data_IF_825077966205
#
_entry.id   IF_825077966205
#
_cell.length_a   1.000
_cell.length_b   1.000
_cell.length_c   1.000
_cell.angle_alpha   90.00
_cell.angle_beta   90.00
_cell.angle_gamma   90.00
#
_symmetry.space_group_name_H-M   'P 1'
#
loop_
_entity.id
_entity.type
_entity.pdbx_description
1 polymer ?
#
# COMPACT_ATOMS: atom_id res chain seq x y z
N UNK A 1 -13.00 -6.92 -12.28
CA UNK A 1 -12.41 -5.83 -11.66
C UNK A 1 -10.98 -6.58 -10.77
N UNK A 2 -9.93 -6.51 -10.93
CA UNK A 2 -8.72 -7.09 -11.14
C UNK A 2 -8.37 -6.69 -9.07
N UNK A 3 -9.09 -6.87 -8.31
CA UNK A 3 -9.19 -6.27 -7.17
C UNK A 3 -7.75 -7.22 -6.24
N UNK A 4 -7.70 -7.98 -6.69
CA UNK A 4 -6.27 -8.93 -6.03
C UNK A 4 -5.29 -8.48 -6.75
N UNK A 5 -5.12 -7.99 -7.69
CA UNK A 5 -3.79 -6.89 -8.50
C UNK A 5 -3.59 -5.84 -7.51
N UNK A 6 -4.64 -4.87 -7.25
CA UNK A 6 -4.59 -3.50 -6.62
C UNK A 6 -4.40 -3.95 -5.45
N UNK A 7 -4.98 -4.91 -4.50
CA UNK A 7 -4.33 -4.67 -2.90
C UNK A 7 -3.09 -5.49 -3.13
N UNK A 8 -2.82 -6.81 -3.62
CA UNK A 8 -1.42 -6.38 -3.83
C UNK A 8 -0.50 -5.45 -3.94
N UNK A 9 -1.03 -4.49 -4.78
CA UNK A 9 -0.20 -3.30 -5.24
C UNK A 9 0.29 -2.38 -4.14
N UNK A 10 -1.40 -2.39 -3.22
CA UNK A 10 -0.90 -1.59 -2.43
C UNK A 10 0.03 -2.50 -0.78
N UNK A 11 0.38 -3.92 -0.83
CA UNK A 11 1.08 -4.44 -0.04
C UNK A 11 2.43 -4.46 -0.40
N UNK A 12 2.71 -3.73 -1.52
CA UNK A 12 4.19 -3.67 -2.33
C UNK A 12 4.42 -2.13 -1.62
N UNK A 13 3.64 -0.79 -1.95
CA UNK A 13 3.68 0.19 -1.57
C UNK A 13 3.67 0.24 -0.02
N UNK A 14 2.78 -0.45 0.78
CA UNK A 14 3.11 -0.20 2.57
C UNK A 14 4.45 -1.26 2.52
N UNK A 15 4.84 -2.19 2.12
CA UNK A 15 5.99 -2.45 2.77
C UNK A 15 7.40 -1.81 1.97
N UNK A 16 7.34 -0.93 0.78
CA UNK A 16 8.52 -0.23 0.66
C UNK A 16 8.33 0.86 2.00
N UNK A 17 7.30 1.62 2.19
CA UNK A 17 6.87 2.31 3.31
C UNK A 17 7.95 2.01 4.41
N UNK A 18 7.37 1.14 5.07
CA UNK A 18 7.60 0.06 6.16
C UNK A 18 9.17 -0.41 6.47
N UNK A 19 10.05 -0.85 4.97
CA UNK A 19 11.11 -0.63 4.92
C UNK A 19 12.20 0.11 4.26
N UNK A 20 12.01 1.46 5.04
CA UNK A 20 12.79 2.77 4.09
C UNK A 20 13.40 2.73 5.32
N UNK A 21 13.81 2.27 6.19
CA UNK A 21 15.21 2.11 6.79
C UNK A 21 15.90 1.01 6.51
N UNK A 22 15.86 0.25 5.65
CA UNK A 22 16.49 -1.45 5.95
C UNK A 22 15.61 -2.22 6.34
N UNK A 23 14.75 -2.50 7.34
CA UNK A 23 14.38 -3.21 7.82
C UNK A 23 13.04 -2.96 8.33
N UNK A 24 11.83 -4.08 8.63
CA UNK A 24 10.87 -4.46 9.09
C UNK A 24 10.77 -4.44 10.51
N UNK A 25 10.43 -4.16 11.29
CA UNK A 25 10.02 -3.92 13.05
C UNK A 25 8.77 -5.25 12.91
N UNK A 26 8.61 -5.67 14.13
CA UNK A 26 7.29 -6.28 14.65
C UNK A 26 6.11 -5.51 15.01
N UNK A 27 6.35 -4.26 15.31
CA UNK A 27 5.48 -2.98 15.37
C UNK A 27 4.92 -2.59 13.92
N UNK A 28 5.64 -2.67 13.33
CA UNK A 28 5.53 -2.04 12.14
C UNK A 28 4.66 -2.96 11.08
N UNK A 29 4.89 -4.45 11.46
CA UNK A 29 3.94 -5.66 10.62
C UNK A 29 2.53 -5.44 11.73
N UNK A 30 2.60 -5.49 12.84
CA UNK A 30 1.03 -5.53 13.32
C UNK A 30 0.53 -3.79 13.47
N UNK A 31 0.76 -3.14 12.81
CA UNK A 31 0.36 -1.43 12.44
C UNK A 31 -0.32 -1.69 10.81
N UNK A 32 0.32 -2.22 9.88
CA UNK A 32 -0.34 -2.47 8.59
C UNK A 32 -1.32 -3.80 9.19
N UNK A 33 -1.34 -4.98 9.48
CA UNK A 33 -2.05 -5.90 10.02
C UNK A 33 -3.63 -4.59 10.77
N UNK A 34 -3.61 -4.10 11.20
CA UNK A 34 -4.19 -3.17 11.97
C UNK A 34 -5.25 -2.63 11.06
N UNK A 35 -4.41 -1.92 10.11
CA UNK A 35 -4.40 -1.12 8.95
C UNK A 35 -5.69 -1.66 7.96
N UNK A 36 -4.88 -2.97 7.40
CA UNK A 36 -6.20 -3.75 6.64
C UNK A 36 -7.33 -4.18 7.50
N UNK A 37 -7.14 -4.77 8.59
CA UNK A 37 -8.17 -5.36 9.00
C UNK A 37 -9.52 -3.99 9.54
N UNK A 38 -9.11 -2.82 9.70
CA UNK A 38 -10.02 -1.86 10.15
C UNK A 38 -10.37 -0.66 9.20
N UNK A 39 -9.14 -0.24 8.11
CA UNK A 39 -9.24 0.46 7.10
C UNK A 39 -9.51 0.08 5.81
N UNK A 40 -8.84 -1.16 5.56
CA UNK A 40 -9.57 -1.33 3.96
C UNK A 40 -10.20 -2.48 3.92
N UNK A 41 -10.66 -3.39 4.81
CA UNK A 41 -11.53 -4.35 4.90
C UNK A 41 -13.23 -3.95 5.15
N UNK A 42 -12.91 -2.59 5.61
CA UNK A 42 -14.76 -2.12 6.04
C UNK A 42 -14.75 -1.66 4.47
N UNK A 43 -13.64 -1.43 3.48
CA UNK A 43 -14.55 -0.07 2.51
C UNK A 43 -14.24 -1.18 1.31
N UNK A 44 -14.10 -2.90 1.71
CA UNK A 44 -14.16 -3.52 0.37
C UNK A 44 -15.60 -4.83 0.67
N UNK A 45 -16.06 -4.79 -0.99
CA UNK A 45 -17.04 -5.70 -1.11
C UNK A 45 -17.05 -7.17 -1.97
N UNK A 46 -15.37 -7.13 -2.41
CA UNK A 46 -15.40 -8.18 -3.05
C UNK A 46 -14.18 -9.62 -2.50
N UNK A 47 -14.97 -10.50 -2.77
CA UNK A 47 -13.97 -11.57 -2.48
C UNK A 47 -13.60 -12.25 -3.38
N UNK A 48 -12.26 -13.29 -3.17
CA UNK A 48 -11.72 -14.17 -3.93
C UNK A 48 -12.89 -15.74 -4.09
N UNK A 49 -12.41 -16.76 -4.69
CA UNK A 49 -13.43 -18.05 -5.29
C UNK A 49 -13.16 -18.74 -3.81
N UNK A 50 -12.53 -18.67 -3.08
CA UNK A 50 -12.53 -18.81 -1.50
C UNK A 50 -13.26 -18.00 -0.58
N UNK A 51 -13.83 -17.09 -0.56
CA UNK A 51 -14.28 -16.17 0.15
C UNK A 51 -13.43 -15.33 0.77
N UNK A 52 -12.57 -14.76 0.65
CA UNK A 52 -10.99 -14.39 1.36
C UNK A 52 -11.69 -13.12 0.61
N UNK A 53 -11.88 -11.72 1.51
CA UNK A 53 -11.75 -10.48 1.82
C UNK A 53 -10.48 -10.26 0.52
N UNK A 54 -10.80 -9.43 -0.48
CA UNK A 54 -9.26 -8.89 -1.72
C UNK A 54 -8.60 -7.95 -0.39
N UNK A 55 -9.35 -7.26 0.55
CA UNK A 55 -8.10 -6.27 1.17
C UNK A 55 -6.84 -6.93 2.18
N UNK A 56 -7.40 -8.58 2.45
CA UNK A 56 -6.18 -9.22 2.73
C UNK A 56 -4.75 -9.58 2.17
N UNK A 57 -5.14 -9.93 0.27
CA UNK A 57 -3.75 -9.37 -0.35
C UNK A 57 -2.83 -8.28 -0.18
N UNK A 58 -3.03 -7.41 0.71
CA UNK A 58 -2.31 -6.23 1.01
C UNK A 58 -0.96 -7.16 2.26
N UNK A 59 -1.22 -7.50 3.06
CA UNK A 59 -0.83 -8.48 4.42
C UNK A 59 -0.36 -9.80 3.66
N UNK A 60 -0.75 -10.56 2.21
CA UNK A 60 -0.60 -11.67 1.64
C UNK A 60 1.11 -11.10 0.81
N UNK A 61 0.83 -9.64 0.34
CA UNK A 61 1.89 -9.31 -0.65
C UNK A 61 2.83 -8.93 0.02
N UNK A 62 3.15 -7.90 1.47
CA UNK A 62 3.77 -7.27 1.92
C UNK A 62 4.21 -8.41 2.99
N UNK A 63 3.67 -9.58 3.69
CA UNK A 63 4.34 -10.67 4.02
C UNK A 63 5.33 -11.54 2.93
N UNK A 64 5.20 -11.86 1.83
CA UNK A 64 5.66 -12.43 0.47
C UNK A 64 6.94 -11.71 0.48
N UNK A 65 6.86 -10.14 0.83
CA UNK A 65 7.82 -9.69 0.26
C UNK A 65 9.18 -9.23 1.23
N UNK A 66 8.71 -9.14 2.69
CA UNK A 66 9.39 -9.54 3.62
C UNK A 66 10.23 -10.34 4.05
N UNK A 67 9.49 -11.98 3.52
CA UNK A 67 10.27 -13.03 3.78
C UNK A 67 11.37 -12.70 2.77
N UNK A 68 11.17 -12.24 1.94
CA UNK A 68 12.36 -12.66 0.63
C UNK A 68 13.13 -11.62 0.22
N UNK A 69 12.94 -10.57 1.60
CA UNK A 69 13.98 -9.03 1.75
C UNK A 69 14.00 -8.28 0.34
N UNK A 70 12.96 -8.42 -0.52
CA UNK A 70 12.67 -7.70 -1.38
C UNK A 70 13.04 -6.47 -1.44
N UNK A 71 13.42 -5.94 -2.64
CA UNK A 71 14.15 -4.57 -2.94
C UNK A 71 12.72 -3.27 -3.04
N UNK A 72 12.68 -2.01 -1.51
CA UNK A 72 11.90 -1.59 -1.45
C UNK A 72 11.57 -0.55 -2.41
N UNK A 73 12.25 -0.13 -3.21
CA UNK A 73 12.83 0.59 -4.51
C UNK A 73 11.57 0.19 -5.68
N UNK A 74 12.18 -0.72 -5.73
CA UNK A 74 11.30 -2.10 -7.23
C UNK A 74 10.12 -2.51 -6.26
N UNK A 75 9.34 -2.74 -5.48
CA UNK A 75 8.19 -2.40 -4.63
C UNK A 75 7.49 -1.19 -4.68
N UNK A 76 8.19 -0.58 -4.68
CA UNK A 76 7.17 1.18 -4.75
C UNK A 76 7.09 1.02 -6.12
N UNK A 77 8.36 0.90 -7.30
CA UNK A 77 8.12 1.60 -8.34
C UNK A 77 6.79 0.98 -8.91
N UNK A 78 6.80 -0.82 -8.99
CA UNK A 78 6.02 -1.39 -9.01
C UNK A 78 4.07 -0.75 -9.12
N UNK A 79 4.06 -0.74 -7.79
CA UNK A 79 2.58 0.10 -7.52
C UNK A 79 2.52 1.69 -8.26
N UNK A 80 3.69 2.75 -8.48
CA UNK A 80 3.79 3.39 -9.62
C UNK A 80 3.12 3.09 -10.79
N UNK A 81 3.62 2.13 -11.30
CA UNK A 81 3.32 1.85 -12.88
C UNK A 81 2.47 1.47 -12.84
N UNK A 82 1.61 0.64 -11.88
CA UNK A 82 0.23 0.11 -11.76
C UNK A 82 -0.87 1.29 -11.53
N UNK A 83 -0.88 2.02 -10.64
CA UNK A 83 -1.54 2.95 -10.66
C UNK A 83 -1.42 4.39 -11.79
N UNK A 84 -0.18 3.99 -12.65
CA UNK A 84 -0.09 4.95 -13.92
C UNK A 84 -1.21 4.37 -15.23
N UNK A 85 -0.90 2.92 -15.36
CA UNK A 85 -1.69 2.02 -15.80
C UNK A 85 -3.13 1.81 -15.72
N UNK A 86 -3.27 1.93 -14.93
CA UNK A 86 -5.15 1.54 -14.23
C UNK A 86 -5.36 3.10 -14.00
N UNK A 87 -5.42 4.30 -13.52
CA UNK A 87 -5.64 5.64 -13.34
C UNK A 87 -7.42 5.73 -13.61
N UNK A 88 -7.56 6.01 -13.82
CA UNK A 88 -9.19 6.04 -14.31
C UNK A 88 -9.87 4.61 -13.81
N UNK A 89 -9.03 3.62 -13.51
CA UNK A 89 -10.57 2.23 -13.37
C UNK A 89 -10.04 2.00 -11.60
N UNK A 90 -9.43 3.44 -11.01
CA UNK A 90 -9.88 3.33 -9.77
C UNK A 90 -11.04 4.05 -8.87
N UNK A 91 -11.41 3.54 -7.55
CA UNK A 91 -12.59 4.17 -7.46
C UNK A 91 -12.09 5.03 -5.99
N UNK A 92 -12.61 6.48 -6.78
CA UNK A 92 -12.10 7.82 -5.46
C UNK A 92 -12.10 7.50 -4.40
N UNK A 93 -13.22 6.88 -3.81
CA UNK A 93 -12.96 6.96 -1.92
C UNK A 93 -11.72 5.66 -1.85
N UNK A 94 -11.63 4.65 -2.97
CA UNK A 94 -10.65 4.01 -2.03
C UNK A 94 -9.02 4.42 -2.35
N UNK A 95 -8.91 5.03 -3.68
CA UNK A 95 -7.53 5.89 -3.84
C UNK A 95 -7.02 7.15 -2.52
N UNK A 96 -8.41 7.38 -2.14
CA UNK A 96 -8.21 8.80 -1.03
C UNK A 96 -7.83 7.81 0.47
N UNK A 97 -8.75 6.83 0.69
CA UNK A 97 -8.29 5.80 2.05
C UNK A 97 -6.44 5.61 1.41
N UNK A 98 -6.13 5.13 0.56
CA UNK A 98 -4.69 4.86 0.23
C UNK A 98 -3.92 5.78 0.61
N UNK A 99 -4.27 7.22 0.02
CA UNK A 99 -3.21 8.27 0.65
C UNK A 99 -3.60 8.50 2.11
N UNK A 100 -4.58 8.26 3.06
CA UNK A 100 -4.70 8.32 4.66
C UNK A 100 -4.24 7.39 5.12
N UNK A 101 -3.88 6.23 4.35
CA UNK A 101 -3.08 5.17 4.84
C UNK A 101 -2.23 5.00 4.77
N UNK A 102 -1.21 5.85 4.05
CA UNK A 102 0.00 6.03 3.73
C UNK A 102 0.33 7.32 4.66
N UNK A 103 0.19 7.85 4.38
CA UNK A 103 0.34 9.37 5.36
C UNK A 103 0.02 8.53 6.94
N UNK A 104 -0.94 7.77 7.24
CA UNK A 104 -1.20 7.49 8.92
C UNK A 104 0.18 6.84 9.27
N UNK A 105 0.71 5.80 8.61
CA UNK A 105 1.45 4.83 9.00
C UNK A 105 3.25 5.90 8.76
N UNK A 106 3.32 6.29 7.72
CA UNK A 106 4.74 7.23 7.86
C UNK A 106 4.66 7.78 9.10
N UNK A 107 3.60 8.49 9.74
CA UNK A 107 3.47 9.11 11.02
C UNK A 107 4.09 8.23 12.10
N UNK A 108 3.59 6.88 11.90
CA UNK A 108 3.93 5.77 12.92
C UNK A 108 5.05 5.12 12.80
N UNK A 109 5.62 4.95 11.61
CA UNK A 109 7.32 4.39 11.63
C UNK A 109 7.94 4.93 11.89
N UNK A 110 8.17 6.70 12.29
CA UNK A 110 9.27 6.87 12.51
C UNK A 110 10.44 7.15 11.82
N UNK A 111 10.60 7.27 10.61
CA UNK A 111 11.87 6.70 9.67
C UNK A 111 12.41 8.29 9.46
N UNK A 112 13.58 8.51 8.65
CA UNK A 112 14.36 9.63 8.32
C UNK A 112 13.58 10.36 7.20
N UNK A 113 13.15 11.01 7.91
CA UNK A 113 12.34 12.48 7.50
C UNK A 113 12.59 12.82 5.88
N UNK A 114 13.07 12.69 5.36
CA UNK A 114 14.05 13.16 3.81
C UNK A 114 13.85 11.83 2.89
N UNK A 115 13.73 10.42 3.28
CA UNK A 115 13.62 9.30 2.55
C UNK A 115 11.66 9.22 2.49
N UNK A 116 11.01 8.90 3.57
CA UNK A 116 9.90 9.29 3.54
C UNK A 116 8.82 10.63 2.80
N UNK A 117 9.15 11.51 3.16
CA UNK A 117 8.95 12.76 2.22
C UNK A 117 9.03 12.71 0.78
N UNK A 118 9.95 11.89 0.20
CA UNK A 118 10.08 11.92 -0.92
C UNK A 118 9.39 10.96 -1.81
N UNK A 119 9.18 9.51 -0.73
CA UNK A 119 7.65 8.86 -0.96
C UNK A 119 6.65 9.23 -1.50
N UNK A 120 6.10 9.97 0.01
CA UNK A 120 4.98 10.02 0.29
C UNK A 120 4.52 11.44 -0.92
N UNK A 121 5.33 12.34 -1.39
CA UNK A 121 5.41 13.25 -2.39
C UNK A 121 4.84 12.47 -3.69
N UNK A 122 5.73 11.71 -3.97
CA UNK A 122 5.55 10.97 -5.58
C UNK A 122 4.09 10.05 -5.09
N UNK A 123 3.92 9.69 -4.01
CA UNK A 123 2.63 9.11 -4.30
C UNK A 123 1.44 9.90 -4.18
N UNK A 124 1.25 11.39 -3.23
CA UNK A 124 0.37 11.88 -3.52
C UNK A 124 -0.08 12.43 -4.71
N UNK A 125 1.28 12.80 -5.48
CA UNK A 125 1.72 13.54 -6.78
C UNK A 125 0.89 12.47 -7.94
N UNK A 126 0.91 11.16 -7.45
CA UNK A 126 0.37 9.74 -8.75
C UNK A 126 -1.35 9.91 -7.86
N UNK A 127 -1.48 9.87 -7.16
CA UNK A 127 -2.82 9.53 -6.68
C UNK A 127 -3.83 10.83 -6.88
N UNK A 128 -3.51 12.06 -6.37
CA UNK A 128 -4.25 12.90 -6.67
C UNK A 128 -3.98 13.46 -8.00
N UNK A 129 -3.88 12.69 -8.84
CA UNK A 129 -4.25 13.07 -10.59
C UNK A 129 -5.64 13.36 -10.71
N UNK A 130 -6.49 14.02 -10.32
CA UNK A 130 -7.61 14.24 -10.98
C UNK A 130 -8.24 15.07 -12.40
N UNK A 131 -8.59 13.67 -13.01
CA UNK A 131 -8.71 14.10 -14.45
C UNK A 131 -9.25 15.15 -14.15
N UNK A 132 -8.90 16.03 -15.30
CA UNK A 132 -9.16 17.39 -15.80
C UNK A 132 -10.61 17.32 -16.30
#
# INVERSE_FOLDING_TARGET
MIYKNFYSEVGKLLYALAKANGTVSEEEIAEIHRTVVNDLVPLEDSTDEFGTDSAYYVEMEFDYLNENDADPDDAFMSFIDYVEDHFTGFDPQLRQAILEITEKLSAVFKHTEIQEKGLLTKIRKKLSRVPA
#
